data_IF_625129838113
#
_entry.id   IF_625129838113
#
_cell.length_a   1.000
_cell.length_b   1.000
_cell.length_c   1.000
_cell.angle_alpha   90.00
_cell.angle_beta   90.00
_cell.angle_gamma   90.00
#
_symmetry.space_group_name_H-M   'P 1'
#
loop_
_entity.id
_entity.type
_entity.pdbx_description
1 polymer ?
#
# COMPACT_ATOMS: atom_id res chain seq x y z
N UNK A 1 -40.25 9.63 33.66
CA UNK A 1 -38.68 10.44 33.42
C UNK A 1 -38.45 10.94 31.62
N UNK A 2 -38.08 11.91 31.23
CA UNK A 2 -37.77 12.18 30.30
C UNK A 2 -36.46 11.18 29.38
N UNK A 3 -36.23 10.36 28.92
CA UNK A 3 -34.77 9.69 28.51
C UNK A 3 -34.28 10.18 27.05
N UNK A 4 -34.90 11.15 26.26
CA UNK A 4 -34.42 11.70 25.09
C UNK A 4 -33.53 12.30 25.15
N UNK A 5 -33.45 13.71 26.01
CA UNK A 5 -32.43 14.56 25.70
C UNK A 5 -30.90 13.47 26.43
N UNK A 6 -31.15 12.56 27.29
CA UNK A 6 -30.11 11.72 27.69
C UNK A 6 -29.45 10.86 26.72
N UNK A 7 -30.10 10.15 25.99
CA UNK A 7 -29.91 9.48 25.26
C UNK A 7 -29.10 10.00 24.31
N UNK A 8 -29.75 11.49 23.58
CA UNK A 8 -29.03 12.30 22.53
C UNK A 8 -27.67 12.78 23.09
N UNK A 9 -27.73 13.37 24.13
CA UNK A 9 -26.37 13.42 24.28
C UNK A 9 -25.72 11.79 24.57
N UNK A 10 -25.87 10.90 24.93
CA UNK A 10 -24.79 9.76 24.92
C UNK A 10 -24.28 9.05 23.64
N UNK A 11 -25.38 9.53 22.56
CA UNK A 11 -25.46 9.22 20.70
C UNK A 11 -23.94 10.20 20.49
N UNK A 12 -24.86 11.80 20.60
CA UNK A 12 -23.82 12.57 20.42
C UNK A 12 -22.56 12.59 20.99
N UNK A 13 -22.03 12.03 21.82
CA UNK A 13 -20.80 12.08 22.65
C UNK A 13 -20.43 10.74 22.58
N UNK A 14 -20.51 9.51 21.81
CA UNK A 14 -20.57 8.13 21.24
C UNK A 14 -19.91 8.45 19.57
N UNK A 15 -20.41 9.28 18.91
CA UNK A 15 -20.13 9.34 17.73
C UNK A 15 -19.12 10.68 17.24
N UNK A 16 -18.89 11.58 18.45
CA UNK A 16 -18.12 12.62 18.81
C UNK A 16 -16.75 11.94 18.69
N UNK A 17 -16.49 10.79 19.97
CA UNK A 17 -15.34 9.83 20.31
C UNK A 17 -15.00 9.41 19.30
N UNK A 18 -16.08 8.24 18.42
CA UNK A 18 -15.11 7.20 17.24
C UNK A 18 -14.83 8.30 15.91
N UNK A 19 -15.46 9.29 15.76
CA UNK A 19 -15.00 10.26 14.39
C UNK A 19 -13.60 10.95 14.76
N UNK A 20 -13.35 11.36 16.39
CA UNK A 20 -11.69 11.56 16.35
C UNK A 20 -10.95 10.46 16.23
N UNK A 21 -11.18 9.53 17.39
CA UNK A 21 -10.47 8.40 17.27
C UNK A 21 -9.96 7.67 15.76
N UNK A 22 -10.80 7.65 14.79
CA UNK A 22 -10.74 7.17 13.36
C UNK A 22 -9.89 8.09 12.60
N UNK A 23 -10.27 9.80 13.00
CA UNK A 23 -9.81 10.45 12.40
C UNK A 23 -8.09 10.33 12.73
N UNK A 24 -7.61 10.53 13.99
CA UNK A 24 -6.53 10.66 14.62
C UNK A 24 -5.64 9.21 14.18
N UNK A 25 -6.32 7.69 13.98
CA UNK A 25 -5.87 7.10 13.24
C UNK A 25 -5.61 6.88 12.20
N UNK A 26 -6.55 7.19 11.17
CA UNK A 26 -6.85 7.37 9.24
C UNK A 26 -5.99 8.03 8.98
N UNK A 27 -5.76 9.37 9.43
CA UNK A 27 -5.31 10.64 8.93
C UNK A 27 -3.87 10.79 9.18
N UNK A 28 -2.77 9.82 9.90
CA UNK A 28 -1.51 9.73 10.03
C UNK A 28 -0.79 9.68 8.54
N UNK A 29 0.16 10.59 8.82
CA UNK A 29 1.37 10.83 7.37
C UNK A 29 1.39 9.22 7.07
N UNK A 30 1.48 8.23 7.23
CA UNK A 30 2.07 7.13 6.77
C UNK A 30 0.88 6.95 5.95
N UNK A 31 -0.42 6.90 5.94
CA UNK A 31 -1.64 6.62 4.86
C UNK A 31 -1.41 7.96 3.70
N UNK A 32 -0.70 8.99 3.56
CA UNK A 32 -0.78 9.76 3.26
C UNK A 32 0.22 10.37 2.44
N UNK A 33 1.76 9.99 2.90
CA UNK A 33 2.62 10.57 2.45
C UNK A 33 3.07 10.12 1.02
N UNK A 34 2.44 11.12 -0.48
CA UNK A 34 3.03 11.08 -1.67
C UNK A 34 4.62 11.35 -1.02
N UNK A 35 5.12 10.20 -2.25
CA UNK A 35 6.70 10.45 -1.96
C UNK A 35 7.70 9.76 -1.36
N UNK A 36 6.95 8.80 -0.33
CA UNK A 36 7.36 8.04 0.67
C UNK A 36 8.20 7.14 0.07
N UNK A 37 9.62 6.60 0.29
CA UNK A 37 10.82 6.14 -0.45
C UNK A 37 10.79 5.00 0.85
N UNK A 38 10.97 3.89 1.14
CA UNK A 38 11.35 3.38 2.15
C UNK A 38 12.59 2.19 1.54
N UNK A 39 13.98 2.36 2.24
CA UNK A 39 14.96 2.22 2.03
C UNK A 39 14.68 0.08 1.83
N UNK A 40 15.08 -0.20 0.07
CA UNK A 40 14.49 -1.30 0.02
C UNK A 40 16.30 -2.67 0.47
N UNK A 41 15.53 -3.96 0.69
CA UNK A 41 16.59 -4.68 1.26
C UNK A 41 18.35 -4.75 -0.59
N UNK A 42 19.38 -4.99 0.01
CA UNK A 42 20.04 -5.04 -0.79
C UNK A 42 20.35 -4.02 -1.58
N UNK A 43 20.50 -4.34 -2.64
CA UNK A 43 20.79 -3.05 -3.96
C UNK A 43 19.61 -2.50 -4.10
N UNK A 44 18.58 -2.62 -3.50
CA UNK A 44 17.07 -2.59 -3.85
C UNK A 44 16.55 -2.85 -5.09
N UNK A 45 15.21 -2.94 -5.39
CA UNK A 45 14.44 -3.27 -7.14
C UNK A 45 14.45 -1.52 -7.93
N UNK A 46 14.74 -1.22 -8.82
CA UNK A 46 14.56 -0.31 -9.77
C UNK A 46 13.77 -0.16 -10.77
N UNK A 47 12.18 0.31 -10.72
CA UNK A 47 11.39 0.19 -11.80
C UNK A 47 11.64 1.20 -13.14
N UNK A 48 13.00 2.11 -13.09
CA UNK A 48 13.02 2.96 -13.78
C UNK A 48 13.81 2.49 -14.76
N UNK A 49 14.31 1.18 -14.77
CA UNK A 49 15.09 0.40 -15.25
C UNK A 49 14.40 -0.51 -16.41
N UNK A 50 13.35 -1.62 -15.44
CA UNK A 50 12.69 -2.24 -15.81
C UNK A 50 11.43 -1.83 -16.68
N UNK A 51 10.64 -0.35 -16.42
CA UNK A 51 9.58 -0.49 -16.60
C UNK A 51 9.92 0.96 -18.10
N UNK A 52 10.57 1.61 -17.82
CA UNK A 52 11.02 3.00 -18.66
C UNK A 52 12.28 2.35 -19.26
N UNK A 53 13.16 1.97 -19.44
CA UNK A 53 14.45 1.92 -20.03
C UNK A 53 14.14 0.30 -21.19
N UNK A 54 13.48 -0.80 -20.31
CA UNK A 54 13.36 -1.76 -20.93
C UNK A 54 11.97 -2.18 -21.35
N UNK A 55 11.20 -1.40 -21.06
CA UNK A 55 9.81 -1.02 -21.41
C UNK A 55 9.16 -2.65 -21.13
N UNK A 56 8.98 -3.68 -19.74
CA UNK A 56 8.39 -4.08 -19.44
C UNK A 56 6.64 -3.73 -19.11
N UNK A 57 6.28 -4.86 -19.16
CA UNK A 57 4.50 -4.69 -19.09
C UNK A 57 4.55 -4.77 -17.46
N UNK A 58 3.67 -3.66 -16.78
CA UNK A 58 3.37 -3.59 -15.63
C UNK A 58 3.30 -5.04 -14.92
N UNK A 59 2.55 -6.08 -15.67
CA UNK A 59 1.68 -7.30 -15.16
C UNK A 59 2.81 -8.97 -15.48
N UNK A 60 4.17 -8.08 -15.85
CA UNK A 60 5.14 -9.50 -15.88
C UNK A 60 5.74 -9.30 -14.60
N UNK A 61 5.76 -8.73 -13.52
CA UNK A 61 5.57 -8.45 -12.63
C UNK A 61 4.76 -9.09 -11.41
N UNK A 62 3.69 -7.77 -11.77
CA UNK A 62 2.42 -7.69 -10.94
C UNK A 62 1.43 -8.70 -11.56
N UNK A 63 1.71 -10.26 -11.44
CA UNK A 63 1.05 -11.31 -12.54
C UNK A 63 -0.97 -11.42 -11.88
N UNK A 64 -1.21 -10.85 -10.98
CA UNK A 64 -2.56 -10.78 -10.10
C UNK A 64 -3.22 -9.85 -10.46
N UNK A 65 -3.08 -8.68 -11.03
CA UNK A 65 -3.78 -7.36 -11.25
C UNK A 65 -5.11 -6.93 -11.81
N UNK A 66 -5.13 -8.02 -12.82
CA UNK A 66 -6.37 -8.52 -13.61
C UNK A 66 -7.29 -9.25 -12.92
N UNK A 67 -6.77 -10.30 -11.90
CA UNK A 67 -8.01 -11.13 -10.67
C UNK A 67 -8.03 -10.86 -9.58
N UNK A 68 -7.11 -10.22 -8.71
CA UNK A 68 -7.07 -9.87 -7.51
C UNK A 68 -7.68 -8.51 -7.48
N UNK A 69 -7.95 -8.57 -6.23
CA UNK A 69 -7.86 -6.78 -5.11
C UNK A 69 -6.81 -6.54 -5.11
N UNK A 70 -5.70 -6.88 -4.61
CA UNK A 70 -4.30 -6.76 -4.54
C UNK A 70 -3.33 -7.43 -5.35
N UNK A 71 -2.12 -6.15 -5.74
CA UNK A 71 -1.26 -6.29 -6.49
C UNK A 71 -0.39 -7.01 -5.58
N UNK A 72 0.50 -8.42 -6.45
CA UNK A 72 1.27 -9.22 -5.60
C UNK A 72 2.82 -8.25 -5.88
N UNK A 73 3.46 -8.84 -5.11
CA UNK A 73 4.74 -8.51 -5.20
C UNK A 73 5.28 -9.72 -5.53
N UNK A 74 6.10 -9.69 -6.88
CA UNK A 74 6.52 -10.64 -7.37
C UNK A 74 7.55 -11.97 -6.38
N UNK A 75 7.11 -12.93 -6.94
CA UNK A 75 8.60 -14.25 -6.02
C UNK A 75 9.77 -14.08 -6.59
N UNK A 76 10.78 -14.32 -5.72
CA UNK A 76 12.46 -14.20 -6.37
C UNK A 76 12.73 -14.90 -7.66
N UNK A 77 12.11 -16.00 -8.19
CA UNK A 77 11.75 -16.60 -9.16
C UNK A 77 11.76 -15.80 -10.96
N UNK A 78 10.98 -14.63 -10.38
CA UNK A 78 10.46 -13.91 -11.67
C UNK A 78 11.84 -12.77 -12.08
N UNK A 79 12.57 -12.70 -10.68
CA UNK A 79 14.14 -11.49 -11.16
C UNK A 79 14.94 -12.57 -11.48
N UNK A 80 15.21 -13.93 -10.70
CA UNK A 80 15.98 -14.72 -11.57
C UNK A 80 15.89 -15.40 -12.90
N UNK A 81 14.89 -15.31 -13.27
CA UNK A 81 14.56 -15.68 -14.66
C UNK A 81 15.18 -14.70 -15.84
N UNK A 82 15.89 -13.65 -14.96
CA UNK A 82 17.12 -12.88 -15.66
C UNK A 82 18.16 -12.41 -15.30
N UNK A 83 18.39 -12.44 -13.94
CA UNK A 83 19.37 -12.12 -13.03
C UNK A 83 20.09 -13.77 -12.73
N UNK A 84 20.20 -14.60 -13.56
CA UNK A 84 20.87 -15.97 -12.98
C UNK A 84 22.15 -15.47 -14.07
N UNK A 85 23.44 -16.17 -13.11
CA UNK A 85 24.83 -15.83 -13.29
C UNK A 85 25.01 -16.00 -14.68
N UNK A 86 25.93 -14.87 -15.57
CA UNK A 86 26.49 -14.95 -16.81
C UNK A 86 24.90 -14.44 -17.72
N UNK A 87 23.91 -13.93 -17.31
CA UNK A 87 22.58 -12.95 -18.31
C UNK A 87 22.66 -11.56 -18.30
N UNK A 88 23.22 -10.78 -16.94
CA UNK A 88 23.57 -10.02 -16.48
C UNK A 88 24.79 -9.20 -16.54
N UNK A 89 25.66 -8.30 -17.71
CA UNK A 89 26.76 -7.96 -17.17
C UNK A 89 26.49 -7.13 -16.25
#
# INVERSE_FOLDING_TARGET
MNALPTAAAVMGATTLVAVVVGTWYWATPDFWEVGYMPKQPGSGFNHQIHTGRLGLDCRYCHTNVEDSHWANIPPVKTCMGCHTEGKLD
#
